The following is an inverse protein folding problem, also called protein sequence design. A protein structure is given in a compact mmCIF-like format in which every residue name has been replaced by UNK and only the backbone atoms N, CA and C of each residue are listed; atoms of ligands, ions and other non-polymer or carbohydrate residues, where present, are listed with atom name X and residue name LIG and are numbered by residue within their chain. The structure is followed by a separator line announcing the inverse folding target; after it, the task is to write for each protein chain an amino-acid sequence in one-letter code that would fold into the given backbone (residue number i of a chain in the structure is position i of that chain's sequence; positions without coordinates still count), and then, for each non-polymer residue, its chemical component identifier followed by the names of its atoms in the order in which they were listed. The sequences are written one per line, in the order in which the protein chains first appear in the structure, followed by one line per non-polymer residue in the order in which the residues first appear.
data_IF_592054281984
#
_entry.id   IF_592054281984
#
_cell.length_a   1.000
_cell.length_b   1.000
_cell.length_c   1.000
_cell.angle_alpha   90.00
_cell.angle_beta   90.00
_cell.angle_gamma   90.00
#
_symmetry.space_group_name_H-M   'P 1'
#
loop_
_entity.id
_entity.type
_entity.pdbx_description
1 polymer ?
#
# COMPACT_ATOMS: atom_id res chain seq x y z
N UNK A 1 6.30 -4.37 23.43
CA UNK A 1 4.63 -4.88 24.10
C UNK A 1 4.12 -4.73 25.50
N UNK A 2 4.88 -4.47 26.52
CA UNK A 2 4.46 -4.73 27.58
C UNK A 2 3.78 -2.76 27.99
N UNK A 3 4.87 -1.64 27.51
CA UNK A 3 4.48 -0.27 26.98
C UNK A 3 3.23 -0.27 25.99
N UNK A 4 2.95 -1.16 24.65
CA UNK A 4 1.34 -1.09 24.00
C UNK A 4 0.37 -1.49 24.99
N UNK A 5 0.59 -2.75 25.54
CA UNK A 5 -0.37 -3.36 26.33
C UNK A 5 -1.04 -2.60 27.82
N UNK A 6 -0.42 -1.33 28.14
CA UNK A 6 -0.58 -0.67 28.70
C UNK A 6 -1.09 0.30 28.35
N UNK A 7 -0.52 0.84 27.24
CA UNK A 7 -0.95 2.17 26.51
C UNK A 7 -2.54 1.86 25.71
N UNK A 8 -2.34 0.60 25.39
CA UNK A 8 -3.56 0.34 24.44
C UNK A 8 -4.95 -0.11 25.81
N UNK A 9 -4.76 -0.70 26.66
CA UNK A 9 -5.23 -0.86 28.19
C UNK A 9 -6.02 0.70 28.56
N UNK A 10 -5.10 1.33 28.57
CA UNK A 10 -5.69 2.90 29.04
C UNK A 10 -6.48 3.24 28.12
N UNK A 11 -6.18 3.47 26.78
CA UNK A 11 -7.05 4.06 25.65
C UNK A 11 -8.48 2.95 25.78
N UNK A 12 -8.51 1.98 25.94
CA UNK A 12 -9.94 1.18 26.35
C UNK A 12 -10.45 1.39 27.24
N UNK A 13 -9.68 2.06 28.52
CA UNK A 13 -10.58 2.16 29.71
C UNK A 13 -11.02 3.93 29.45
N UNK A 14 -10.60 4.77 28.83
CA UNK A 14 -10.48 5.88 28.72
C UNK A 14 -11.66 5.90 27.82
N UNK A 15 -12.01 5.05 26.82
CA UNK A 15 -13.44 5.47 25.51
C UNK A 15 -14.35 4.81 26.46
N UNK A 16 -14.53 3.84 27.13
CA UNK A 16 -15.18 3.34 27.84
C UNK A 16 -15.84 4.55 29.07
N UNK A 17 -15.16 5.39 29.61
CA UNK A 17 -15.22 6.58 30.44
C UNK A 17 -15.92 7.47 29.47
N UNK A 18 -16.19 7.71 28.19
CA UNK A 18 -16.10 8.67 27.49
C UNK A 18 -15.08 9.66 27.25
N UNK A 19 -13.96 9.78 27.79
CA UNK A 19 -12.66 10.37 27.83
C UNK A 19 -12.04 10.46 26.37
N UNK A 20 -12.74 10.35 25.02
CA UNK A 20 -12.29 10.05 23.67
C UNK A 20 -10.93 10.81 23.33
N UNK A 21 -10.46 11.88 23.81
CA UNK A 21 -9.54 12.49 23.81
C UNK A 21 -8.13 12.15 24.24
N UNK A 22 -8.73 11.18 25.53
CA UNK A 22 -7.87 10.79 26.43
C UNK A 22 -7.02 9.02 25.80
N UNK A 23 -8.14 8.68 25.28
CA UNK A 23 -7.77 7.48 24.62
C UNK A 23 -7.38 7.70 23.88
N UNK A 24 -7.61 8.08 22.12
CA UNK A 24 -6.63 8.55 21.22
C UNK A 24 -5.16 8.85 21.30
N UNK A 25 -4.99 9.73 22.67
CA UNK A 25 -3.65 10.24 22.55
C UNK A 25 -2.84 8.92 23.33
N UNK A 26 -3.22 8.14 23.67
CA UNK A 26 -2.66 6.60 24.37
C UNK A 26 -2.57 5.67 23.68
N UNK A 27 -3.39 5.90 22.19
CA UNK A 27 -3.14 4.72 21.09
C UNK A 27 -1.64 5.62 20.16
N UNK A 28 -1.95 6.97 20.19
CA UNK A 28 -0.98 7.59 19.35
C UNK A 28 0.20 7.61 20.11
N UNK A 29 0.10 7.50 20.93
CA UNK A 29 1.97 7.77 22.03
C UNK A 29 2.37 6.02 21.73
N UNK A 30 1.47 5.03 21.82
CA UNK A 30 1.62 3.50 21.79
C UNK A 30 2.13 3.15 20.09
N UNK A 31 1.58 3.61 19.16
CA UNK A 31 1.97 3.70 17.81
C UNK A 31 3.42 4.52 17.57
N UNK A 32 3.22 5.81 18.29
CA UNK A 32 4.86 6.65 18.35
C UNK A 32 6.01 5.75 19.05
N UNK A 33 5.61 5.04 20.10
CA UNK A 33 6.39 3.96 20.52
C UNK A 33 6.99 3.13 20.18
N UNK A 34 6.26 2.35 19.88
CA UNK A 34 6.53 0.78 18.81
C UNK A 34 6.85 1.41 17.50
N UNK A 35 6.91 2.13 16.47
CA UNK A 35 7.49 2.76 15.66
C UNK A 35 9.20 3.13 15.89
N UNK A 36 9.38 4.00 16.90
CA UNK A 36 10.50 4.82 17.90
C UNK A 36 11.48 3.34 18.28
N UNK A 37 11.05 2.27 18.82
CA UNK A 37 11.66 1.31 19.04
C UNK A 37 12.30 0.21 18.31
N UNK A 38 11.26 -0.11 16.90
CA UNK A 38 12.36 -0.50 15.68
C UNK A 38 12.83 0.19 14.75
N UNK A 39 12.84 2.06 14.78
CA UNK A 39 13.38 2.40 13.92
C UNK A 39 14.89 2.48 14.87
N UNK A 40 14.82 3.29 15.97
CA UNK A 40 15.94 2.76 17.07
C UNK A 40 17.37 1.54 17.00
N UNK A 41 16.11 0.72 16.77
CA UNK A 41 17.09 -0.42 16.50
C UNK A 41 17.67 -1.19 15.33
N UNK A 42 17.01 -0.63 14.12
CA UNK A 42 17.08 -0.73 12.58
C UNK A 42 17.90 0.33 11.96
N UNK A 43 17.42 1.17 12.52
CA UNK A 43 18.17 2.79 11.48
C UNK A 43 17.18 2.73 10.64
N UNK A 44 16.10 2.23 10.28
CA UNK A 44 15.53 1.92 9.20
C UNK A 44 13.75 2.84 9.36
N UNK A 45 13.84 4.24 8.76
CA UNK A 45 12.70 4.39 8.82
C UNK A 45 11.27 3.87 8.29
N UNK A 46 11.67 2.87 7.08
CA UNK A 46 10.99 2.17 6.10
C UNK A 46 11.08 0.83 6.88
N UNK A 47 11.19 0.64 8.64
CA UNK A 47 11.02 -1.18 8.77
C UNK A 47 9.57 -1.18 8.62
N UNK A 48 9.01 -2.08 8.05
CA UNK A 48 7.77 -2.64 7.59
C UNK A 48 7.17 -2.84 8.94
N UNK A 49 7.65 -3.94 9.84
CA UNK A 49 7.00 -3.94 11.49
C UNK A 49 6.57 -2.43 12.16
N UNK A 50 7.44 -1.61 11.97
CA UNK A 50 7.53 -0.22 12.37
C UNK A 50 6.12 0.92 11.76
N UNK A 51 6.13 0.32 10.46
CA UNK A 51 5.06 1.33 9.54
C UNK A 51 3.48 0.33 9.79
N UNK A 52 3.67 -0.78 10.16
CA UNK A 52 2.16 -0.85 10.29
C UNK A 52 1.92 -0.37 11.35
N UNK A 53 3.28 -0.87 12.57
CA UNK A 53 2.48 -0.18 14.19
C UNK A 53 2.22 1.09 14.07
N UNK A 54 2.86 2.31 13.65
CA UNK A 54 2.38 3.55 13.30
C UNK A 54 0.76 3.92 12.52
N UNK A 55 0.94 3.37 11.65
CA UNK A 55 -0.25 3.76 10.85
C UNK A 55 -1.49 2.76 10.87
N UNK A 56 -1.03 2.06 11.36
CA UNK A 56 -2.55 1.13 12.39
C UNK A 56 -2.57 1.23 13.48
N UNK A 57 -2.18 1.59 14.71
CA UNK A 57 -2.47 2.00 15.73
C UNK A 57 -2.46 3.29 16.19
N UNK A 58 -1.96 4.66 15.23
CA UNK A 58 -2.16 5.60 14.93
C UNK A 58 -3.35 6.06 14.40
N UNK A 59 -4.03 5.58 13.46
CA UNK A 59 -5.56 5.30 12.70
C UNK A 59 -6.35 4.92 13.87
N UNK A 60 -5.98 4.26 15.21
CA UNK A 60 -6.93 3.77 16.16
C UNK A 60 -7.04 5.05 17.18
N UNK A 61 -5.81 5.82 17.20
CA UNK A 61 -5.97 6.49 17.78
C UNK A 61 -6.84 7.78 17.59
N UNK A 62 -6.28 7.77 15.99
CA UNK A 62 -7.20 9.08 15.28
C UNK A 62 -8.63 9.18 15.20
N UNK A 63 -9.00 7.99 15.43
CA UNK A 63 -10.55 7.40 15.68
C UNK A 63 -11.20 7.68 16.81
N UNK A 64 -10.58 7.03 17.76
CA UNK A 64 -10.62 7.47 19.10
C UNK A 64 -10.69 9.40 19.36
N UNK A 65 -10.54 9.68 18.55
CA UNK A 65 -11.26 11.30 19.23
C UNK A 65 -12.68 11.40 18.88
N UNK A 66 -13.71 10.92 17.73
CA UNK A 66 -14.99 10.81 17.86
C UNK A 66 -15.43 12.17 17.62
N UNK A 67 -14.58 12.78 16.37
CA UNK A 67 -15.20 13.89 15.73
C UNK A 67 -16.41 14.27 15.07
N UNK A 68 -16.85 13.10 14.53
CA UNK A 68 -18.15 12.76 13.93
C UNK A 68 -19.10 12.06 14.64
N UNK A 69 -20.46 12.59 14.54
CA UNK A 69 -21.58 12.31 14.97
C UNK A 69 -21.40 10.67 14.58
N UNK A 70 -21.40 10.47 13.35
CA UNK A 70 -21.16 9.02 12.70
C UNK A 70 -20.27 8.26 13.64
N UNK A 71 -19.54 8.50 14.45
CA UNK A 71 -18.96 7.14 15.16
C UNK A 71 -19.47 7.21 16.50
N UNK A 72 -19.67 5.68 16.77
CA UNK A 72 -20.04 5.58 18.02
C UNK A 72 -18.95 4.58 18.71
N UNK A 73 -19.36 3.91 20.24
CA UNK A 73 -18.40 3.34 20.78
C UNK A 73 -18.44 2.26 20.37
N UNK A 74 -17.04 1.33 20.73
CA UNK A 74 -16.49 0.54 19.81
C UNK A 74 -16.74 -0.49 20.83
N UNK A 75 -17.71 -1.99 20.14
CA UNK A 75 -17.72 -2.89 20.57
C UNK A 75 -16.80 -3.61 21.26
N UNK A 76 -16.89 -4.80 22.44
CA UNK A 76 -15.45 -4.95 23.33
C UNK A 76 -14.65 -6.16 22.10
N UNK A 77 -15.43 -6.81 20.98
CA UNK A 77 -14.89 -7.75 19.97
C UNK A 77 -14.27 -6.57 19.08
N UNK A 78 -14.57 -5.66 18.78
CA UNK A 78 -13.85 -4.63 17.89
C UNK A 78 -12.70 -4.17 18.32
N UNK A 79 -12.39 -4.10 19.86
CA UNK A 79 -11.05 -3.76 20.23
C UNK A 79 -10.03 -4.74 20.54
N UNK A 80 -10.61 -6.36 20.84
CA UNK A 80 -9.91 -7.12 21.22
C UNK A 80 -9.83 -7.47 19.78
N UNK A 81 -10.22 -7.39 18.54
CA UNK A 81 -10.17 -7.61 16.94
C UNK A 81 -8.75 -6.64 16.43
N UNK A 82 -8.49 -5.42 17.02
CA UNK A 82 -7.55 -4.50 16.60
C UNK A 82 -6.49 -4.77 17.70
N UNK A 83 -6.15 -4.89 18.67
CA UNK A 83 -5.49 -5.85 19.27
C UNK A 83 -4.43 -6.99 19.01
N UNK A 84 -5.53 -7.63 18.73
CA UNK A 84 -4.87 -9.17 18.15
C UNK A 84 -4.63 -9.01 16.77
N UNK A 85 -4.77 -7.90 16.08
CA UNK A 85 -4.29 -7.76 14.74
C UNK A 85 -2.85 -7.41 14.98
N UNK A 86 -2.56 -6.30 16.00
CA UNK A 86 -1.35 -6.08 15.92
C UNK A 86 -0.22 -6.88 16.69
N UNK A 87 -0.78 -7.58 17.76
CA UNK A 87 0.05 -8.59 18.53
C UNK A 87 0.09 -9.77 17.67
N UNK A 88 -0.96 -10.53 16.83
CA UNK A 88 -0.39 -11.45 16.17
C UNK A 88 0.80 -11.12 15.08
N UNK A 89 0.48 -9.92 14.47
CA UNK A 89 1.50 -9.63 13.81
C UNK A 89 2.97 -9.58 14.30
N UNK A 90 3.31 -8.63 15.50
CA UNK A 90 4.15 -8.90 15.93
C UNK A 90 5.14 -9.98 16.78
N UNK A 91 3.93 -10.66 17.03
CA UNK A 91 4.53 -12.10 17.24
C UNK A 91 5.12 -12.69 16.96
N UNK A 92 4.61 -13.03 15.77
CA UNK A 92 4.95 -14.38 14.26
C UNK A 92 6.50 -13.30 13.15
N UNK A 93 5.83 -11.88 13.06
CA UNK A 93 6.96 -11.25 12.47
C UNK A 93 8.29 -11.03 13.56
N UNK A 94 8.63 -11.30 14.73
CA UNK A 94 9.26 -11.32 15.76
C UNK A 94 9.93 -12.63 15.82
N UNK A 95 9.23 -14.06 15.64
CA UNK A 95 9.72 -15.06 15.38
C UNK A 95 10.24 -15.66 14.17
N UNK A 96 9.59 -15.12 13.13
CA UNK A 96 10.27 -14.99 11.21
C UNK A 96 11.57 -14.36 11.55
N UNK A 97 11.82 -13.09 12.36
CA UNK A 97 12.99 -12.77 11.89
C UNK A 97 14.32 -13.70 12.57
N UNK A 98 13.80 -13.29 13.95
CA UNK A 98 14.44 -14.88 14.57
C UNK A 98 15.62 -16.12 14.20
N UNK A 99 14.26 -16.36 13.39
CA UNK A 99 14.60 -18.19 12.41
C UNK A 99 15.57 -17.30 11.34
N UNK A 100 15.22 -16.50 10.56
CA UNK A 100 15.91 -15.72 9.68
C UNK A 100 17.21 -15.59 9.97
N UNK A 101 17.63 -14.49 11.10
CA UNK A 101 18.73 -14.06 11.60
C UNK A 101 19.38 -15.88 11.97
N UNK A 102 19.44 -16.62 12.91
CA UNK A 102 19.60 -17.89 12.97
C UNK A 102 20.52 -18.65 11.87
N UNK A 103 19.00 -18.66 11.00
CA UNK A 103 19.92 -19.30 9.35
C UNK A 103 20.97 -18.38 8.62
N UNK A 104 21.00 -17.21 9.24
CA UNK A 104 22.06 -16.64 8.13
C UNK A 104 23.24 -16.67 8.86
N UNK A 105 23.41 -16.67 10.16
CA UNK A 105 24.64 -16.99 11.23
C UNK A 105 25.25 -18.56 11.08
N UNK A 106 24.11 -19.50 10.99
CA UNK A 106 24.23 -20.83 10.19
C UNK A 106 25.22 -21.17 9.05
N UNK A 107 24.89 -19.87 8.03
CA UNK A 107 24.60 -19.80 6.69
C UNK A 107 26.26 -19.34 6.29
N UNK A 108 26.48 -18.31 7.23
CA UNK A 108 27.97 -17.43 7.25
C UNK A 108 29.21 -18.60 6.63
N UNK A 109 29.23 -19.16 7.59
CA UNK A 109 30.55 -20.40 7.43
C UNK A 109 30.44 -20.92 6.09
N UNK A 110 29.69 -21.96 5.40
CA UNK A 110 29.72 -22.69 4.46
C UNK A 110 29.66 -21.33 2.90
N UNK A 111 29.26 -19.98 3.42
CA UNK A 111 29.40 -19.16 1.78
C UNK A 111 31.02 -18.45 2.10
N UNK A 112 31.54 -18.56 3.28
CA UNK A 112 32.77 -17.55 3.10
C UNK A 112 33.66 -19.07 3.01
N UNK A 113 33.26 -20.36 3.14
CA UNK A 113 34.17 -21.50 2.64
C UNK A 113 34.04 -22.18 1.20
N UNK A 114 32.54 -21.08 0.68
CA UNK A 114 32.28 -21.44 -1.01
C UNK A 114 32.78 -19.90 -1.72
N UNK A 115 32.96 -18.64 -1.32
CA UNK A 115 33.41 -18.12 -2.05
C UNK A 115 34.73 -17.93 -1.76
N UNK A 116 35.95 -18.66 -1.11
CA UNK A 116 36.92 -18.95 -1.11
C UNK A 116 37.73 -19.89 -2.22
N UNK A 117 36.59 -20.72 -3.05
CA UNK A 117 36.44 -21.51 -3.27
C UNK A 117 36.18 -21.64 -4.98
N UNK A 118 35.27 -20.23 -5.14
CA UNK A 118 34.51 -19.50 -6.54
C UNK A 118 35.42 -17.87 -6.20
N UNK A 119 36.70 -18.05 -7.28
CA UNK A 119 36.96 -16.53 -7.63
C UNK A 119 35.91 -15.27 -8.02
N UNK A 120 35.83 -14.63 -7.68
CA UNK A 120 34.20 -13.41 -8.19
C UNK A 120 34.93 -13.23 -9.64
N UNK A 121 33.79 -13.58 -10.15
CA UNK A 121 33.34 -14.08 -11.60
C UNK A 121 32.76 -12.37 -11.55
N UNK A 122 33.48 -11.46 -12.03
CA UNK A 122 33.71 -10.11 -12.50
C UNK A 122 32.05 -9.73 -13.18
N UNK A 123 30.79 -9.49 -13.05
CA UNK A 123 29.96 -9.01 -13.95
C UNK A 123 30.44 -8.27 -15.22
N UNK A 124 30.07 -9.01 -16.00
CA UNK A 124 30.74 -8.27 -17.80
C UNK A 124 29.90 -6.93 -17.66
N UNK A 125 30.90 -5.79 -18.42
CA UNK A 125 29.90 -4.54 -18.91
C UNK A 125 28.46 -4.89 -19.75
N UNK A 126 28.61 -5.64 -20.54
CA UNK A 126 27.26 -6.17 -21.46
C UNK A 126 26.09 -7.03 -20.59
N UNK A 127 26.61 -7.32 -19.72
CA UNK A 127 25.42 -7.88 -18.63
C UNK A 127 24.64 -6.62 -17.98
N UNK A 128 25.60 -6.18 -17.44
CA UNK A 128 24.60 -4.65 -16.75
C UNK A 128 24.18 -3.93 -18.14
N UNK A 129 24.44 -3.72 -19.11
CA UNK A 129 24.11 -3.07 -20.55
C UNK A 129 22.69 -3.16 -20.54
N UNK A 130 22.63 -4.73 -20.88
CA UNK A 130 21.54 -5.33 -21.04
C UNK A 130 20.63 -5.52 -20.15
N UNK A 131 20.69 -5.24 -18.38
CA UNK A 131 19.75 -5.01 -17.58
C UNK A 131 18.77 -3.90 -17.84
N UNK A 132 20.23 -2.44 -18.05
CA UNK A 132 19.47 -1.35 -18.22
C UNK A 132 18.71 -0.95 -19.14
N UNK A 133 18.83 -1.72 -20.23
CA UNK A 133 17.82 -1.82 -21.35
C UNK A 133 16.61 -2.93 -21.16
N UNK A 134 16.66 -4.02 -20.78
CA UNK A 134 15.93 -4.41 -20.06
C UNK A 134 14.78 -3.61 -19.33
N UNK A 135 15.37 -2.93 -18.09
CA UNK A 135 14.43 -2.26 -17.41
C UNK A 135 13.75 -0.81 -18.19
N UNK A 136 14.48 -0.66 -19.38
CA UNK A 136 14.00 0.94 -20.06
C UNK A 136 12.57 -0.21 -21.17
N UNK A 137 13.02 -1.06 -21.66
CA UNK A 137 11.91 -1.53 -22.13
C UNK A 137 10.62 -2.14 -21.61
N UNK A 138 10.92 -2.73 -20.52
CA UNK A 138 10.00 -2.83 -19.44
C UNK A 138 9.07 -1.48 -18.77
N UNK A 139 9.64 -0.40 -18.73
CA UNK A 139 9.05 0.64 -18.35
C UNK A 139 8.44 1.21 -19.81
N UNK A 140 8.72 1.37 -21.11
CA UNK A 140 8.19 1.49 -22.56
C UNK A 140 6.87 0.89 -22.28
N UNK A 141 6.96 -0.52 -22.40
CA UNK A 141 5.77 -1.20 -22.64
C UNK A 141 5.05 -0.97 -20.78
N UNK A 142 5.14 -0.87 -19.87
CA UNK A 142 3.81 -1.04 -19.06
C UNK A 142 3.26 0.44 -19.44
N UNK A 143 4.13 1.72 -19.58
CA UNK A 143 3.61 2.73 -20.12
C UNK A 143 2.87 2.29 -21.51
N UNK A 144 3.18 2.22 -22.35
CA UNK A 144 2.15 1.89 -23.43
C UNK A 144 0.90 0.68 -23.60
N UNK A 145 1.22 0.01 -22.30
CA UNK A 145 0.43 -0.98 -21.83
C UNK A 145 -1.09 0.09 -21.38
N UNK A 146 -0.77 0.49 -20.45
CA UNK A 146 -1.20 1.61 -19.35
C UNK A 146 -2.14 2.86 -20.32
N UNK A 147 -1.65 3.69 -21.64
CA UNK A 147 -2.11 4.39 -22.10
C UNK A 147 -3.06 3.95 -23.39
N UNK A 148 -2.80 2.18 -23.66
CA UNK A 148 -3.70 1.46 -24.91
C UNK A 148 -4.73 1.18 -23.86
N UNK A 149 -4.79 0.34 -22.43
CA UNK A 149 -5.79 0.63 -21.65
C UNK A 149 -6.43 1.70 -21.50
N UNK A 150 -5.66 2.60 -20.77
CA UNK A 150 -6.92 4.26 -20.63
C UNK A 150 -7.50 4.46 -22.08
N UNK A 151 -6.96 4.43 -23.12
CA UNK A 151 -7.74 5.01 -24.22
C UNK A 151 -8.79 4.34 -25.17
N UNK A 152 -8.37 2.65 -24.36
CA UNK A 152 -9.50 1.60 -25.01
C UNK A 152 -11.26 2.03 -23.98
N UNK A 153 -10.66 2.37 -22.57
CA UNK A 153 -11.79 2.68 -21.82
C UNK A 153 -12.57 3.97 -22.41
N UNK A 154 -11.53 5.01 -22.66
CA UNK A 154 -12.09 6.09 -23.14
C UNK A 154 -12.94 6.32 -24.81
N UNK A 155 -12.56 5.17 -25.23
CA UNK A 155 -13.26 5.25 -26.48
C UNK A 155 -14.43 3.98 -25.82
N UNK A 156 -14.71 3.21 -25.28
CA UNK A 156 -15.48 2.24 -24.99
C UNK A 156 -16.71 3.58 -24.59
N UNK A 157 -16.44 3.58 -23.54
CA UNK A 157 -17.30 4.44 -22.58
C UNK A 157 -17.90 6.24 -23.12
N UNK A 158 -16.99 6.43 -24.07
CA UNK A 158 -17.15 7.29 -24.97
C UNK A 158 -17.15 8.85 -24.35
N UNK A 159 -15.95 8.96 -22.95
CA UNK A 159 -15.65 10.06 -22.09
C UNK A 159 -14.72 9.87 -21.56
N UNK A 160 -13.92 10.85 -20.78
CA UNK A 160 -12.74 11.08 -19.93
C UNK A 160 -12.96 12.07 -18.98
N UNK A 161 -12.83 11.55 -17.71
CA UNK A 161 -13.17 12.05 -16.16
C UNK A 161 -12.65 13.91 -16.36
N UNK A 162 -11.42 14.03 -16.69
CA UNK A 162 -10.92 15.09 -16.37
C UNK A 162 -11.85 16.42 -17.30
N UNK A 163 -12.57 16.22 -18.57
CA UNK A 163 -13.17 16.81 -19.61
C UNK A 163 -14.43 17.05 -19.35
N UNK A 164 -15.11 16.07 -18.40
CA UNK A 164 -16.59 15.92 -17.85
C UNK A 164 -16.24 16.67 -16.26
N UNK A 165 -16.66 18.49 -16.57
CA UNK A 165 -16.81 19.13 -15.50
C UNK A 165 -18.69 19.14 -14.95
N UNK A 166 -18.44 19.31 -13.44
CA UNK A 166 -19.69 19.44 -13.16
C UNK A 166 -20.24 18.21 -12.96
N UNK A 167 -20.34 16.93 -13.28
CA UNK A 167 -20.93 15.64 -13.16
C UNK A 167 -20.20 14.67 -12.00
N UNK A 168 -21.45 14.91 -10.88
CA UNK A 168 -20.49 14.31 -9.86
C UNK A 168 -20.44 12.45 -10.01
N UNK A 169 -18.94 12.12 -9.53
CA UNK A 169 -18.85 10.70 -9.52
C UNK A 169 -19.09 10.57 -10.96
N UNK A 170 -18.51 10.87 -12.04
CA UNK A 170 -17.63 10.57 -13.04
C UNK A 170 -16.72 9.32 -13.53
N UNK A 171 -15.84 9.76 -12.44
CA UNK A 171 -14.80 9.20 -12.16
C UNK A 171 -14.76 7.68 -11.49
N UNK A 172 -15.88 7.80 -10.76
CA UNK A 172 -16.10 6.26 -10.10
C UNK A 172 -16.40 5.51 -11.32
N UNK A 173 -17.43 5.91 -12.56
CA UNK A 173 -17.71 4.86 -13.15
C UNK A 173 -16.62 4.76 -14.91
N UNK A 174 -15.55 5.26 -14.36
CA UNK A 174 -14.78 5.55 -15.52
C UNK A 174 -13.25 4.04 -15.42
N UNK A 175 -14.25 3.08 -15.85
CA UNK A 175 -13.53 1.62 -15.95
C UNK A 175 -14.56 0.42 -16.39
N UNK A 176 -12.97 -0.41 -17.14
CA UNK A 176 -13.95 -1.65 -17.71
C UNK A 176 -13.07 -3.17 -16.84
N UNK A 177 -14.17 -3.55 -16.74
CA UNK A 177 -13.58 -4.36 -15.60
C UNK A 177 -12.49 -5.59 -16.25
N UNK A 178 -11.44 -5.66 -15.64
CA UNK A 178 -10.50 -6.58 -15.85
C UNK A 178 -9.87 -5.36 -16.87
N UNK A 179 -9.95 -4.37 -17.70
CA UNK A 179 -9.21 -3.51 -18.42
C UNK A 179 -8.31 -2.55 -17.90
N UNK A 180 -9.65 -1.95 -16.46
CA UNK A 180 -8.88 -0.75 -15.43
C UNK A 180 -7.61 -1.06 -14.84
N UNK A 181 -7.39 -2.74 -14.45
CA UNK A 181 -6.33 -2.92 -14.03
C UNK A 181 -4.90 -2.52 -14.68
N UNK A 182 -4.96 -2.71 -15.64
CA UNK A 182 -3.63 -2.09 -16.75
C UNK A 182 -3.56 -0.73 -17.00
N UNK A 183 -4.41 0.15 -16.81
CA UNK A 183 -5.20 1.50 -16.72
C UNK A 183 -4.41 1.76 -15.31
N UNK A 184 -4.68 1.23 -14.22
CA UNK A 184 -3.95 2.03 -12.95
C UNK A 184 -2.61 1.46 -12.63
N UNK A 185 -2.40 0.44 -13.71
CA UNK A 185 -0.65 -0.02 -13.38
C UNK A 185 0.18 0.93 -13.69
N UNK A 186 -0.27 2.14 -14.18
CA UNK A 186 1.23 3.51 -14.58
C UNK A 186 1.15 3.79 -13.58
N UNK A 187 0.30 3.26 -12.38
CA UNK A 187 1.35 4.12 -10.72
C UNK A 187 2.69 3.23 -10.48
N UNK A 188 2.98 2.18 -10.88
CA UNK A 188 4.27 1.71 -10.89
C UNK A 188 5.65 2.16 -11.84
N UNK A 189 5.02 2.61 -12.92
CA UNK A 189 6.17 3.08 -13.75
C UNK A 189 7.20 4.67 -13.28
N UNK A 190 6.86 5.40 -12.45
CA UNK A 190 7.57 6.17 -11.54
C UNK A 190 8.41 5.70 -10.65
N UNK A 191 8.53 4.58 -10.07
CA UNK A 191 9.41 3.57 -9.25
C UNK A 191 10.34 3.23 -9.88
N UNK A 192 9.68 2.44 -11.13
CA UNK A 192 10.87 1.85 -12.16
C UNK A 192 11.76 2.66 -12.84
N UNK A 193 11.16 3.69 -13.02
CA UNK A 193 12.22 4.88 -13.41
C UNK A 193 13.05 5.59 -12.39
N UNK A 194 12.88 5.43 -10.71
CA UNK A 194 13.36 5.51 -9.93
C UNK A 194 14.60 4.92 -9.85
N UNK A 195 14.46 3.25 -9.84
CA UNK A 195 15.08 2.11 -10.37
C UNK A 195 15.90 2.04 -11.09
N UNK A 196 15.55 2.90 -12.42
CA UNK A 196 16.36 2.72 -13.83
C UNK A 196 17.20 4.00 -13.45
N UNK A 197 17.24 5.20 -13.14
CA UNK A 197 18.13 6.30 -12.85
C UNK A 197 19.16 5.92 -11.73
N UNK A 198 18.71 4.72 -10.56
CA UNK A 198 19.89 4.84 -9.21
C UNK A 198 20.87 3.26 -9.67
N UNK A 199 20.20 2.86 -10.62
CA UNK A 199 21.19 1.07 -10.95
C UNK A 199 21.48 0.88 -12.15
N UNK A 200 20.42 1.16 -13.35
CA UNK A 200 20.62 1.05 -14.97
C UNK A 200 21.67 2.20 -15.27
N UNK A 201 22.47 2.83 -14.52
CA UNK A 201 23.39 3.53 -15.02
C UNK A 201 22.83 4.49 -16.32
N UNK A 202 22.88 6.00 -16.52
CA UNK A 202 22.60 6.91 -17.56
C UNK A 202 23.63 6.54 -18.74
N UNK A 203 23.54 5.77 -19.78
CA UNK A 203 24.28 5.49 -20.94
C UNK A 203 24.21 6.61 -22.06
N UNK A 204 23.22 6.80 -22.14
CA UNK A 204 22.56 8.00 -22.87
C UNK A 204 21.42 9.03 -23.22
N UNK A 205 21.92 9.87 -23.12
CA UNK A 205 20.75 11.40 -22.85
C UNK A 205 19.40 10.62 -23.30
N UNK A 206 19.30 10.35 -24.53
CA UNK A 206 18.07 10.16 -25.03
C UNK A 206 16.84 9.18 -24.17
N UNK A 207 18.05 8.08 -23.69
CA UNK A 207 17.10 6.76 -22.71
C UNK A 207 16.55 7.79 -21.61
N UNK A 208 17.82 8.72 -20.99
CA UNK A 208 17.18 9.45 -19.79
C UNK A 208 16.18 10.28 -20.28
N UNK A 209 15.88 11.29 -21.09
CA UNK A 209 14.28 11.50 -21.81
C UNK A 209 13.08 10.71 -22.05
N UNK A 210 13.38 9.37 -22.74
CA UNK A 210 12.25 8.34 -23.10
C UNK A 210 11.73 8.06 -21.51
N UNK A 211 12.58 7.52 -20.66
CA UNK A 211 12.40 7.31 -18.89
C UNK A 211 11.49 8.34 -18.47
N UNK A 212 11.96 9.52 -18.36
CA UNK A 212 11.53 10.94 -17.91
C UNK A 212 10.03 11.24 -18.14
N UNK A 213 10.00 11.19 -19.78
CA UNK A 213 8.65 11.24 -20.57
C UNK A 213 7.49 10.04 -20.21
N UNK A 214 8.60 8.71 -20.33
CA UNK A 214 7.36 7.24 -19.72
C UNK A 214 6.91 7.98 -18.47
N UNK A 215 7.56 8.26 -17.54
CA UNK A 215 7.27 8.36 -16.01
C UNK A 215 6.09 9.73 -16.09
N UNK A 216 6.47 10.81 -16.71
CA UNK A 216 5.30 11.95 -16.74
C UNK A 216 4.02 11.54 -17.67
N UNK A 217 3.98 10.90 -18.69
CA UNK A 217 3.27 10.43 -19.12
C UNK A 217 2.24 9.15 -18.20
N UNK A 218 2.69 8.51 -17.38
CA UNK A 218 2.32 7.42 -16.32
C UNK A 218 1.59 8.26 -15.70
N UNK A 219 2.18 9.41 -14.66
CA UNK A 219 1.41 10.47 -13.97
C UNK A 219 0.48 11.15 -14.78
N UNK A 220 0.48 11.59 -16.20
CA UNK A 220 -1.11 11.96 -17.02
C UNK A 220 -2.11 11.48 -16.83
N UNK A 221 -2.08 9.72 -16.57
CA UNK A 221 -2.93 9.18 -16.55
C UNK A 221 -4.30 8.93 -15.42
N UNK A 222 -3.52 9.39 -13.68
CA UNK A 222 -4.99 9.60 -13.06
C UNK A 222 -5.07 10.93 -13.18
N UNK A 223 -4.16 11.95 -13.98
CA UNK A 223 -4.89 13.41 -14.06
C UNK A 223 -5.86 13.22 -14.87
N UNK A 224 -6.05 12.38 -16.07
CA UNK A 224 -6.99 12.53 -16.86
C UNK A 224 -8.49 11.57 -16.60
N UNK A 225 -8.04 10.83 -15.63
CA UNK A 225 -9.01 9.95 -14.73
C UNK A 225 -9.22 10.40 -13.53
N UNK A 226 -9.12 11.86 -13.13
CA UNK A 226 -9.34 12.56 -11.78
C UNK A 226 -9.30 11.86 -10.34
N UNK A 227 -7.92 10.94 -10.57
CA UNK A 227 -8.03 9.57 -9.83
C UNK A 227 -6.67 10.70 -8.63
N UNK A 228 -6.81 11.00 -7.54
CA UNK A 228 -6.18 11.81 -6.92
C UNK A 228 -5.17 10.58 -5.59
N UNK A 229 -6.61 9.91 -5.53
CA UNK A 229 -5.25 8.38 -4.99
C UNK A 229 -4.52 7.53 -5.68
N UNK A 230 -4.43 7.56 -7.12
CA UNK A 230 -3.65 6.80 -7.86
C UNK A 230 -2.40 7.68 -7.77
N UNK A 231 -2.73 9.03 -7.97
CA UNK A 231 -1.30 10.05 -8.34
C UNK A 231 -0.63 10.32 -6.88
N UNK A 232 -1.14 10.37 -6.12
CA UNK A 232 -0.32 10.42 -4.50
C UNK A 232 -0.03 9.28 -4.54
N UNK A 233 -0.08 7.71 -4.66
CA UNK A 233 0.12 6.43 -4.37
C UNK A 233 1.08 7.05 -4.84
N UNK A 234 1.22 6.72 -6.59
CA UNK A 234 2.39 6.71 -7.40
C UNK A 234 3.51 7.71 -7.00
N UNK A 235 3.09 9.03 -6.51
CA UNK A 235 4.71 9.79 -5.60
C UNK A 235 4.91 9.15 -4.70
N UNK A 236 4.08 8.82 -4.06
CA UNK A 236 4.45 8.19 -2.48
C UNK A 236 5.86 6.75 -2.62
N UNK A 237 5.05 5.85 -3.91
CA UNK A 237 5.35 4.72 -4.00
C UNK A 237 7.25 4.83 -4.62
N UNK A 238 7.24 5.82 -5.44
CA UNK A 238 8.05 6.52 -6.63
C UNK A 238 9.12 6.81 -4.71
N UNK A 239 8.52 7.46 -4.31
CA UNK A 239 9.90 8.44 -2.96
C UNK A 239 10.81 7.08 -2.18
N UNK A 240 9.35 6.24 -1.72
CA UNK A 240 9.56 4.64 -1.47
C UNK A 240 10.81 3.99 -1.61
N UNK A 241 10.13 3.95 -3.11
CA UNK A 241 11.62 3.43 -3.88
C UNK A 241 12.76 3.95 -3.94
N UNK A 242 12.88 5.24 -3.91
CA UNK A 242 14.33 6.10 -3.46
C UNK A 242 15.39 5.85 -2.80
N UNK A 243 13.99 5.84 -1.37
CA UNK A 243 14.64 5.34 -0.32
C UNK A 243 15.22 4.25 -0.61
N UNK A 244 14.26 3.04 -0.59
CA UNK A 244 15.22 1.89 -0.51
C UNK A 244 16.31 1.20 -1.19
N UNK A 245 16.32 1.85 -2.69
CA UNK A 245 16.84 1.62 -4.12
C UNK A 245 18.57 2.51 -3.62
N UNK A 246 18.20 3.52 -3.03
CA UNK A 246 19.45 4.69 -2.64
C UNK A 246 19.95 4.19 -1.40
N UNK A 247 19.51 3.72 -0.63
CA UNK A 247 19.90 3.56 0.69
C UNK A 247 20.03 4.47 2.19
N UNK A 248 19.48 5.76 0.86
CA UNK A 248 19.14 6.72 2.28
C UNK A 248 18.04 7.22 3.07
N UNK A 249 17.91 6.25 3.44
CA UNK A 249 16.95 6.01 4.34
C UNK A 249 16.88 6.64 5.93
N UNK A 250 16.80 8.41 5.19
CA UNK A 250 16.37 9.48 6.59
C UNK A 250 15.17 9.48 6.61
N UNK A 251 14.10 10.25 7.40
CA UNK A 251 13.27 11.02 8.03
C UNK A 251 13.22 12.22 7.44
N UNK A 252 13.74 12.71 6.69
CA UNK A 252 13.18 13.80 6.07
C UNK A 252 12.89 13.68 4.22
N UNK A 253 12.98 12.56 3.97
CA UNK A 253 12.27 12.12 2.44
C UNK A 253 11.03 12.02 2.63
N UNK A 254 10.66 11.73 3.82
CA UNK A 254 9.16 10.78 4.25
C UNK A 254 8.67 12.53 4.22
N UNK A 255 9.19 13.58 5.17
CA UNK A 255 8.43 14.63 5.65
C UNK A 255 8.65 15.87 4.12
N UNK A 256 9.91 15.66 3.66
CA UNK A 256 9.92 16.38 2.16
C UNK A 256 8.56 15.67 1.31
N UNK A 257 8.20 14.79 1.18
CA UNK A 257 7.47 13.55 -0.19
C UNK A 257 5.88 14.69 0.92
N UNK A 258 5.54 14.44 1.67
CA UNK A 258 4.66 15.11 2.90
C UNK A 258 3.99 16.28 2.33
N UNK A 259 5.18 16.83 2.25
CA UNK A 259 5.56 18.60 2.24
C UNK A 259 4.84 18.67 0.58
N UNK A 260 5.29 17.96 -0.08
CA UNK A 260 5.19 18.41 -1.93
C UNK A 260 4.03 17.67 -2.07
N UNK A 261 3.02 16.65 -1.39
CA UNK A 261 2.02 15.98 -1.69
C UNK A 261 0.36 16.71 -1.06
N UNK A 262 1.01 18.02 -0.25
CA UNK A 262 0.39 18.68 0.79
C UNK A 262 -0.44 20.20 -0.32
N UNK A 263 0.27 20.59 -1.51
CA UNK A 263 -0.08 21.35 -2.16
C UNK A 263 -0.56 20.73 -3.60
N UNK A 264 -0.52 19.56 -3.58
CA UNK A 264 -1.21 18.33 -5.23
C UNK A 264 -2.70 18.33 -4.21
N UNK A 265 -2.80 17.69 -2.98
CA UNK A 265 -3.51 17.15 -2.25
C UNK A 265 -5.45 18.52 -2.24
N UNK A 266 -4.37 19.32 -1.73
CA UNK A 266 -5.26 20.96 -2.09
C UNK A 266 -5.51 21.40 -3.32
N UNK A 267 -4.78 21.41 -4.47
CA UNK A 267 -5.12 21.67 -5.60
C UNK A 267 -6.07 20.77 -6.34
N UNK A 268 -5.92 19.77 -6.29
CA UNK A 268 -6.62 18.30 -6.19
C UNK A 268 -7.97 18.58 -5.87
N UNK A 269 -8.02 19.15 -4.53
CA UNK A 269 -9.28 19.24 -3.71
C UNK A 269 -10.60 20.37 -4.47
N UNK A 270 -9.24 21.14 -4.62
CA UNK A 270 -10.42 22.53 -5.05
C UNK A 270 -10.71 22.32 -6.43
N UNK A 271 -9.69 21.22 -7.43
CA UNK A 271 -10.54 21.11 -8.80
C UNK A 271 -11.70 20.22 -8.64
N UNK A 272 -11.72 19.60 -7.86
CA UNK A 272 -13.06 18.54 -8.43
C UNK A 272 -14.16 19.17 -7.54
N UNK A 273 -14.25 20.01 -7.26
CA UNK A 273 -15.47 21.21 -7.40
C UNK A 273 -16.65 20.73 -6.00
N UNK A 274 -15.99 19.97 -5.36
CA UNK A 274 -17.25 19.39 -4.29
C UNK A 274 -17.68 20.82 -2.99
N UNK A 275 -19.10 21.00 -3.48
CA UNK A 275 -19.58 21.69 -2.37
C UNK A 275 -19.15 21.33 -1.10
N UNK A 276 -18.80 22.28 -0.39
CA UNK A 276 -17.91 22.37 0.95
C UNK A 276 -19.42 21.67 1.91
N UNK A 277 -20.42 22.09 1.66
CA UNK A 277 -21.76 21.85 2.15
C UNK A 277 -21.88 20.77 2.22
N UNK A 278 -21.71 19.82 1.25
CA UNK A 278 -22.39 18.76 0.85
C UNK A 278 -21.19 17.75 1.51
N UNK A 279 -20.23 18.06 1.41
CA UNK A 279 -19.16 17.24 2.25
C UNK A 279 -19.07 17.00 3.64
N UNK A 280 -19.46 18.39 4.17
CA UNK A 280 -19.52 18.29 5.61
C UNK A 280 -21.00 17.90 6.28
N UNK A 281 -22.10 17.83 5.15
CA UNK A 281 -23.31 17.19 5.33
C UNK A 281 -23.34 15.31 5.39
N UNK A 282 -22.04 14.60 4.65
CA UNK A 282 -21.61 13.65 4.85
C UNK A 282 -21.16 13.33 5.71
N UNK A 283 -19.94 13.66 6.07
CA UNK A 283 -19.14 13.73 7.49
C UNK A 283 -19.43 14.04 8.66
N UNK A 284 -20.95 14.28 8.79
CA UNK A 284 -21.40 14.94 9.91
C UNK A 284 -20.63 15.16 11.38
N UNK A 285 -19.66 16.26 11.06
CA UNK A 285 -18.86 17.00 12.21
C UNK A 285 -19.65 17.33 13.48
N UNK A 286 -19.11 16.73 14.69
CA UNK A 286 -19.86 17.93 15.80
C UNK A 286 -18.89 19.09 15.68
N UNK A 287 -18.34 19.71 15.06
CA UNK A 287 -17.88 20.95 15.09
C UNK A 287 -18.08 21.19 13.29
N UNK A 288 -19.47 21.61 13.19
CA UNK A 288 -19.18 22.34 11.37
C UNK A 288 -18.53 23.17 11.54
N UNK A 289 -17.63 24.23 11.81
CA UNK A 289 -16.89 25.27 11.49
C UNK A 289 -15.30 24.43 11.35
N UNK A 290 -15.22 23.11 11.45
CA UNK A 290 -14.09 22.27 11.03
C UNK A 290 -13.34 22.37 9.90
N UNK A 291 -12.74 23.11 9.13
CA UNK A 291 -12.10 23.43 7.63
C UNK A 291 -12.09 21.70 7.33
N UNK A 292 -12.61 21.58 5.70
CA UNK A 292 -13.03 20.45 5.12
C UNK A 292 -11.41 19.82 4.54
N UNK A 293 -10.50 20.85 4.37
CA UNK A 293 -8.53 20.43 4.21
C UNK A 293 -8.16 19.49 5.81
N UNK A 294 -8.96 19.37 7.12
CA UNK A 294 -8.95 18.47 8.28
C UNK A 294 -10.17 17.59 8.32
N UNK A 295 -11.67 17.63 7.91
CA UNK A 295 -12.41 17.01 8.30
C UNK A 295 -12.25 15.52 7.10
N UNK A 296 -11.91 15.74 6.00
CA UNK A 296 -11.94 15.32 5.05
C UNK A 296 -10.42 14.18 5.11
N UNK A 297 -9.56 14.68 5.76
CA UNK A 297 -8.12 13.25 5.79
C UNK A 297 -8.77 12.71 6.91
N UNK A 298 -9.40 13.36 8.50
CA UNK A 298 -9.66 12.69 9.56
C UNK A 298 -10.60 11.86 8.54
N UNK A 299 -11.83 11.85 8.44
CA UNK A 299 -12.50 11.04 8.09
C UNK A 299 -12.23 9.62 7.06
N UNK A 300 -11.29 9.76 6.09
CA UNK A 300 -10.69 8.67 5.57
C UNK A 300 -10.08 8.02 6.09
N UNK A 301 -9.45 8.54 7.44
CA UNK A 301 -8.88 7.65 8.56
C UNK A 301 -9.52 6.93 9.20
N UNK A 302 -9.93 7.51 10.67
CA UNK A 302 -10.82 7.43 11.34
C UNK A 302 -12.09 6.20 10.91
N UNK A 303 -13.22 6.99 10.26
CA UNK A 303 -14.54 6.26 9.74
C UNK A 303 -13.91 5.06 9.19
N UNK A 304 -13.14 4.43 8.92
CA UNK A 304 -12.84 3.22 8.43
C UNK A 304 -12.30 2.30 9.41
N UNK A 305 -12.44 2.25 11.18
CA UNK A 305 -12.60 1.71 12.19
C UNK A 305 -13.56 1.73 12.47
N UNK A 306 -14.68 2.76 12.45
CA UNK A 306 -16.12 2.94 12.62
C UNK A 306 -16.72 1.82 11.73
N UNK A 307 -16.27 1.61 10.60
CA UNK A 307 -17.13 0.55 9.53
C UNK A 307 -16.42 -0.59 9.80
N UNK A 308 -15.71 -1.07 10.80
CA UNK A 308 -15.24 -1.89 11.20
C UNK A 308 -16.06 -2.36 12.49
N UNK A 309 -16.07 -1.33 12.66
CA UNK A 309 -17.45 -1.84 13.81
C UNK A 309 -18.94 -2.29 13.46
N UNK A 310 -18.87 -1.75 13.07
CA UNK A 310 -20.32 -2.02 11.78
C UNK A 310 -19.95 -3.06 11.61
N UNK A 311 -19.44 -3.62 11.19
CA UNK A 311 -18.93 -4.98 10.49
C UNK A 311 -19.52 -6.20 11.60
N UNK A 312 -18.69 -5.96 12.74
CA UNK A 312 -18.60 -6.21 14.04
C UNK A 312 -19.83 -6.62 14.77
N UNK A 313 -20.78 -5.75 14.82
CA UNK A 313 -22.32 -5.79 14.95
C UNK A 313 -23.24 -5.72 14.47
N UNK A 314 -22.96 -5.76 13.32
CA UNK A 314 -24.62 -5.98 12.26
C UNK A 314 -24.16 -7.58 11.28
N UNK A 315 -22.86 -7.67 11.42
CA UNK A 315 -22.65 -9.00 10.43
C UNK A 315 -23.41 -10.36 10.93
N UNK A 316 -24.21 -10.54 10.44
CA UNK A 316 -25.45 -12.12 10.50
C UNK A 316 -24.07 -13.70 10.05
N UNK A 317 -23.44 -13.65 9.21
CA UNK A 317 -22.77 -14.72 9.08
C UNK A 317 -20.97 -14.07 8.42
N UNK A 318 -20.66 -15.15 8.89
CA UNK A 318 -19.55 -15.37 8.20
C UNK A 318 -19.21 -15.60 6.55
N UNK A 319 -18.49 -15.15 5.83
CA UNK A 319 -18.25 -15.51 4.61
C UNK A 319 -17.37 -16.43 4.11
N UNK A 320 -16.44 -17.18 5.14
CA UNK A 320 -15.57 -18.51 5.12
C UNK A 320 -14.63 -18.47 3.69
N UNK A 321 -14.04 -17.03 3.80
CA UNK A 321 -12.99 -16.96 3.27
C UNK A 321 -13.09 -16.10 1.65
N UNK A 322 -14.87 -16.24 1.20
CA UNK A 322 -14.98 -15.55 0.30
C UNK A 322 -14.67 -13.97 -0.21
N UNK A 323 -14.38 -12.96 0.95
CA UNK A 323 -13.81 -12.11 0.59
C UNK A 323 -12.48 -11.84 0.61
N UNK A 324 -11.52 -12.78 1.24
CA UNK A 324 -10.31 -12.57 1.13
C UNK A 324 -10.00 -13.32 -0.47
N UNK A 325 -10.30 -13.89 -0.93
CA UNK A 325 -10.25 -14.97 -2.22
C UNK A 325 -10.74 -13.98 -2.93
N UNK A 326 -11.82 -12.97 -3.17
CA UNK A 326 -12.33 -11.70 -3.94
C UNK A 326 -10.68 -11.44 -5.56
N UNK A 327 -9.96 -10.99 -4.99
CA UNK A 327 -8.60 -11.00 -6.08
C UNK A 327 -8.58 -12.38 -7.18
N UNK A 328 -8.73 -13.28 -6.44
CA UNK A 328 -9.15 -14.50 -7.12
C UNK A 328 -10.01 -14.87 -7.99
N UNK A 329 -11.50 -14.44 -7.94
CA UNK A 329 -12.74 -14.69 -8.46
C UNK A 329 -12.50 -13.10 -9.44
N UNK A 330 -12.21 -12.10 -9.48
CA UNK A 330 -11.93 -11.09 -10.07
C UNK A 330 -11.00 -11.07 -11.24
N UNK A 331 -9.77 -11.65 -10.90
CA UNK A 331 -8.38 -11.75 -11.76
C UNK A 331 -8.78 -12.99 -12.95
N UNK A 332 -9.43 -13.84 -11.89
CA UNK A 332 -10.14 -15.31 -13.39
C UNK A 332 -11.20 -14.89 -13.86
N UNK A 333 -12.50 -14.30 -13.67
CA UNK A 333 -12.89 -13.51 -14.26
C UNK A 333 -13.98 -14.74 -13.73
N UNK A 334 -13.96 -15.40 -12.55
CA UNK A 334 -15.18 -16.07 -11.91
C UNK A 334 -16.00 -15.45 -11.65
N UNK A 335 -15.87 -14.55 -11.38
CA UNK A 335 -17.02 -13.28 -10.58
C UNK A 335 -18.18 -13.68 -11.03
N UNK A 336 -17.74 -13.25 -13.03
CA UNK A 336 -19.02 -13.25 -14.22
C UNK A 336 -19.70 -14.86 -14.12
N UNK A 337 -19.20 -15.63 -14.03
CA UNK A 337 -20.09 -17.01 -14.27
C UNK A 337 -20.52 -17.32 -12.91
N UNK A 338 -19.95 -17.01 -11.44
CA UNK A 338 -20.36 -17.37 -10.17
C UNK A 338 -20.33 -15.81 -9.72
N UNK A 339 -21.41 -14.99 -9.71
CA UNK A 339 -21.86 -13.48 -9.08
C UNK A 339 -21.91 -14.10 -7.02
N UNK A 340 -22.54 -15.09 -6.96
CA UNK A 340 -22.46 -15.39 -5.43
C UNK A 340 -21.56 -15.56 -4.30
N UNK A 341 -19.92 -15.52 -5.43
CA UNK A 341 -18.95 -16.00 -4.53
C UNK A 341 -18.44 -14.51 -4.38
N UNK A 342 -19.30 -12.97 -4.58
CA UNK A 342 -18.77 -11.80 -4.44
C UNK A 342 -20.01 -10.50 -3.95
N UNK A 343 -20.97 -11.57 -4.34
CA UNK A 343 -22.28 -10.24 -3.63
C UNK A 343 -22.80 -10.63 -1.87
N UNK A 344 -21.43 -9.70 -1.35
CA UNK A 344 -21.30 -9.55 -0.41
C UNK A 344 -21.46 -7.77 0.01
N UNK A 345 -22.51 -7.68 1.07
CA UNK A 345 -23.17 -6.55 1.55
C UNK A 345 -21.96 -5.86 2.02
N UNK A 346 -21.50 -4.41 2.19
CA UNK A 346 -20.10 -3.74 3.09
C UNK A 346 -21.18 -3.15 4.18
N UNK A 347 -21.10 -3.48 5.24
CA UNK A 347 -21.32 -2.69 6.56
C UNK A 347 -20.15 -1.22 6.75
N UNK A 348 -21.28 -0.28 6.97
CA UNK A 348 -20.59 1.04 7.09
C UNK A 348 -21.50 2.16 7.79
N UNK A 349 -20.83 2.87 8.62
CA UNK A 349 -21.85 4.16 9.16
C UNK A 349 -22.20 4.71 8.24
N UNK A 350 -21.87 5.02 7.14
CA UNK A 350 -23.01 5.79 5.97
C UNK A 350 -22.76 4.87 4.55
N UNK A 351 -23.58 4.69 3.82
CA UNK A 351 -22.93 4.48 2.72
C UNK A 351 -22.41 5.22 1.61
N UNK A 352 -21.89 6.33 1.55
CA UNK A 352 -21.12 7.21 0.84
C UNK A 352 -19.90 6.86 1.55
N UNK A 353 -19.62 6.07 2.49
CA UNK A 353 -18.28 6.24 3.07
C UNK A 353 -17.71 4.44 3.20
N UNK A 354 -17.88 4.02 1.99
CA UNK A 354 -17.33 2.71 2.21
C UNK A 354 -15.83 2.47 1.91
N UNK A 355 -14.80 3.28 2.00
CA UNK A 355 -14.07 2.90 2.61
C UNK A 355 -13.53 1.87 3.78
N UNK A 356 -12.96 0.86 4.05
CA UNK A 356 -12.55 -0.02 5.46
C UNK A 356 -11.40 -0.01 6.14
N UNK A 357 -11.26 -0.59 6.81
CA UNK A 357 -9.75 -0.90 7.35
C UNK A 357 -9.22 -2.34 6.66
N UNK A 358 -7.80 -2.57 6.82
CA UNK A 358 -6.77 -3.82 6.02
C UNK A 358 -7.48 -5.11 6.75
N UNK A 359 -8.19 -5.25 7.84
CA UNK A 359 -8.68 -6.52 8.47
C UNK A 359 -10.09 -6.63 8.41
N UNK A 360 -11.03 -5.70 7.46
CA UNK A 360 -12.28 -5.52 7.66
C UNK A 360 -12.85 -7.08 6.85
N UNK A 361 -12.03 -7.46 5.51
CA UNK A 361 -12.26 -8.80 5.00
C UNK A 361 -12.11 -10.35 5.71
N UNK A 362 -11.31 -10.21 5.96
CA UNK A 362 -10.43 -11.35 7.43
C UNK A 362 -11.64 -11.43 8.98
N UNK A 363 -12.14 -10.61 9.12
CA UNK A 363 -12.87 -10.66 10.26
C UNK A 363 -14.46 -11.08 9.37
N UNK A 364 -14.81 -10.34 8.45
CA UNK A 364 -15.87 -10.91 7.32
C UNK A 364 -16.03 -12.10 7.33
N UNK A 365 -14.96 -12.87 6.77
CA UNK A 365 -14.78 -14.24 6.43
C UNK A 365 -14.51 -15.48 7.88
N UNK A 366 -13.63 -15.11 9.00
CA UNK A 366 -13.63 -15.69 9.88
C UNK A 366 -13.53 -14.86 11.53
N UNK A 367 -14.06 -13.75 11.55
CA UNK A 367 -14.38 -13.12 12.64
C UNK A 367 -12.93 -12.85 13.19
N UNK A 368 -12.70 -12.94 14.51
CA UNK A 368 -11.57 -12.36 15.70
C UNK A 368 -10.04 -13.41 14.63
N UNK A 369 -10.63 -14.63 14.21
CA UNK A 369 -9.96 -15.70 14.03
C UNK A 369 -9.04 -15.24 12.72
N UNK A 370 -10.32 -14.66 12.26
CA UNK A 370 -9.92 -14.73 10.48
C UNK A 370 -8.73 -13.30 10.79
N UNK A 371 -9.11 -12.46 11.34
CA UNK A 371 -7.74 -11.37 12.08
C UNK A 371 -6.86 -11.70 12.43
N UNK A 372 -6.64 -12.76 13.53
CA UNK A 372 -5.79 -13.59 13.59
C UNK A 372 -4.64 -14.17 12.83
N UNK A 373 -5.29 -14.99 11.89
CA UNK A 373 -4.65 -15.86 10.87
C UNK A 373 -4.39 -14.62 9.77
N UNK A 374 -4.49 -14.10 9.40
CA UNK A 374 -4.48 -12.76 8.71
C UNK A 374 -3.17 -12.31 9.36
N UNK A 375 -2.83 -11.72 10.09
CA UNK A 375 -1.89 -10.77 10.65
C UNK A 375 -0.81 -11.78 10.96
N UNK A 376 -0.98 -13.09 11.38
CA UNK A 376 0.08 -14.01 11.31
C UNK A 376 1.01 -13.84 9.80
N UNK A 377 0.11 -14.36 9.08
CA UNK A 377 0.14 -14.43 7.30
C UNK A 377 1.32 -13.10 7.15
N UNK A 378 0.53 -11.63 7.91
CA UNK A 378 1.32 -10.35 6.92
C UNK A 378 2.82 -10.39 7.69
N UNK A 379 2.63 -10.82 9.35
CA UNK A 379 4.05 -11.06 9.76
C UNK A 379 4.83 -11.35 9.16
N UNK A 380 4.71 -12.84 8.82
CA UNK A 380 5.64 -13.69 8.33
C UNK A 380 5.93 -13.16 6.62
N UNK A 381 5.01 -12.64 5.81
CA UNK A 381 5.44 -12.13 4.93
C UNK A 381 6.39 -11.17 4.85
N UNK A 382 5.46 -10.21 5.72
CA UNK A 382 6.52 -9.07 6.31
C UNK A 382 8.08 -9.05 6.46
N UNK A 383 8.53 -10.10 7.41
CA UNK A 383 9.59 -10.90 7.80
C UNK A 383 10.83 -11.19 6.93
N UNK A 384 9.84 -12.15 5.54
CA UNK A 384 10.63 -12.62 4.80
C UNK A 384 10.67 -11.04 3.48
N UNK A 385 10.06 -10.69 3.47
CA UNK A 385 10.07 -10.01 2.06
C UNK A 385 11.15 -8.98 2.38
N UNK A 386 11.45 -8.68 3.37
CA UNK A 386 12.48 -7.27 4.17
C UNK A 386 13.63 -8.34 3.98
N UNK A 387 14.03 -9.48 4.49
CA UNK A 387 14.82 -10.25 4.20
C UNK A 387 15.67 -10.57 2.84
N UNK A 388 14.69 -10.83 2.10
CA UNK A 388 14.67 -10.82 0.69
C UNK A 388 15.05 -9.68 0.10
N UNK A 389 14.49 -8.71 0.29
CA UNK A 389 14.94 -7.11 -0.22
C UNK A 389 16.42 -6.68 0.03
N UNK A 390 16.70 -7.12 1.10
CA UNK A 390 17.99 -6.79 1.91
C UNK A 390 19.41 -7.34 0.81
N UNK A 391 19.08 -8.59 0.73
CA UNK A 391 19.82 -9.46 0.20
C UNK A 391 20.28 -9.85 -1.22
N UNK A 392 18.35 -9.27 -2.16
CA UNK A 392 19.00 -9.38 -3.48
C UNK A 392 19.09 -8.48 -4.22
N UNK A 393 20.56 -9.01 -4.95
CA UNK A 393 21.10 -7.86 -6.28
C UNK A 393 20.34 -7.03 -7.04
N UNK A 394 18.75 -7.85 -7.31
CA UNK A 394 17.32 -7.30 -8.28
C UNK A 394 17.28 -6.69 -7.33
N UNK A 395 16.74 -4.88 -8.44
CA UNK A 395 16.40 -4.33 -7.33
C UNK A 395 14.93 -4.14 -7.09
N UNK A 396 13.96 -5.11 -7.82
CA UNK A 396 12.94 -5.16 -8.21
C UNK A 396 11.81 -5.39 -6.87
N UNK A 397 13.25 -6.58 -5.88
CA UNK A 397 12.72 -6.68 -4.19
C UNK A 397 12.72 -5.91 -3.74
N UNK A 398 13.47 -4.51 -3.96
CA UNK A 398 12.76 -3.24 -2.92
C UNK A 398 11.93 -2.52 -3.74
N UNK A 399 11.21 -2.52 -5.06
CA UNK A 399 9.78 -2.40 -5.38
C UNK A 399 9.14 -3.25 -4.60
N UNK A 400 9.00 -4.39 -4.46
CA UNK A 400 8.07 -5.25 -4.31
C UNK A 400 7.92 -4.76 -2.48
N UNK A 401 9.36 -4.40 -1.34
CA UNK A 401 9.28 -3.92 -0.25
C UNK A 401 8.93 -2.08 -0.42
N UNK A 402 8.85 -1.64 -1.43
CA UNK A 402 8.02 -0.65 -0.98
C UNK A 402 6.52 -0.24 -1.02
N UNK A 403 6.33 -1.02 -2.40
CA UNK A 403 4.64 -1.51 -2.37
C UNK A 403 4.07 -1.88 -0.82
N UNK A 404 4.71 -3.21 -0.28
CA UNK A 404 4.23 -3.55 0.91
C UNK A 404 4.29 -2.65 1.94
N UNK A 405 5.69 -1.50 2.14
CA UNK A 405 5.58 0.01 3.17
C UNK A 405 4.61 -0.05 2.44
N UNK A 406 3.98 1.01 1.59
CA UNK A 406 2.78 1.28 1.32
C UNK A 406 1.77 0.67 1.66
N UNK A 407 1.38 -0.25 1.30
CA UNK A 407 0.14 -0.82 1.88
C UNK A 407 -0.05 -1.10 3.18
N UNK A 408 1.26 -0.71 4.30
CA UNK A 408 1.11 -1.16 5.87
C UNK A 408 0.74 0.60 5.91
N UNK A 409 1.33 1.35 5.74
CA UNK A 409 1.74 2.87 5.46
C UNK A 409 -0.19 3.07 5.33
N UNK A 410 -0.77 2.66 4.68
CA UNK A 410 -2.32 3.09 3.83
C UNK A 410 -2.97 1.79 4.97
N UNK A 411 -2.73 0.95 5.47
CA UNK A 411 -3.59 -0.23 6.69
C UNK A 411 -4.90 0.39 7.13
N UNK A 412 -5.24 1.62 7.29
CA UNK A 412 -6.49 2.20 7.81
C UNK A 412 -7.25 2.38 6.61
N UNK A 413 -6.56 2.10 5.33
CA UNK A 413 -8.07 2.88 4.28
C UNK A 413 -8.35 1.97 3.29
N UNK A 414 -8.45 0.67 3.27
CA UNK A 414 -8.56 -0.45 2.98
C UNK A 414 -8.22 -1.79 2.70
N UNK A 415 -8.46 -2.80 2.24
CA UNK A 415 -8.50 -4.02 2.53
C UNK A 415 -7.26 -4.55 1.48
N UNK A 416 -6.25 -4.14 1.33
CA UNK A 416 -5.06 -4.06 0.18
C UNK A 416 -4.83 -5.58 -0.16
N UNK A 417 -4.35 -6.75 0.71
CA UNK A 417 -4.39 -7.94 -0.08
C UNK A 417 -5.69 -8.32 -0.37
N UNK A 418 -7.02 -7.84 -0.20
CA UNK A 418 -8.24 -8.48 -0.71
C UNK A 418 -8.21 -7.90 -2.17
N UNK A 419 -7.65 -6.70 -2.39
CA UNK A 419 -7.92 -6.34 -3.69
C UNK A 419 -7.26 -6.31 -4.85
N UNK A 420 -7.98 -6.87 -5.76
CA UNK A 420 -7.24 -7.33 -7.23
C UNK A 420 -5.86 -6.33 -7.55
N UNK A 421 -6.62 -5.32 -7.83
CA UNK A 421 -5.09 -4.44 -7.60
C UNK A 421 -4.35 -4.50 -7.54
N UNK A 422 -4.25 -4.66 -6.01
CA UNK A 422 -3.25 -4.99 -5.59
C UNK A 422 -1.97 -6.38 -5.96
N UNK A 423 -2.80 -7.22 -6.23
CA UNK A 423 -2.09 -8.34 -6.81
C UNK A 423 -1.58 -8.43 -8.33
N UNK A 424 -2.35 -7.13 -8.83
CA UNK A 424 -2.08 -7.06 -10.17
C UNK A 424 -0.81 -5.91 -10.45
N UNK A 425 -0.45 -5.29 -8.95
CA UNK A 425 0.45 -4.67 -9.25
C UNK A 425 1.97 -5.53 -8.91
N UNK A 426 1.78 -6.78 -7.90
CA UNK A 426 2.80 -7.62 -7.61
C UNK A 426 3.03 -8.38 -8.76
N UNK A 427 1.64 -8.68 -9.51
CA UNK A 427 1.96 -9.83 -10.80
C UNK A 427 3.28 -8.72 -12.18
N UNK A 428 2.21 -7.35 -12.27
CA UNK A 428 3.51 -6.45 -12.97
C UNK A 428 4.74 -6.60 -12.90
N UNK A 429 5.07 -6.02 -11.63
CA UNK A 429 6.70 -5.86 -10.72
C UNK A 429 7.29 -7.36 -11.15
N UNK A 430 6.28 -8.69 -10.68
CA UNK A 430 7.08 -9.42 -11.06
C UNK A 430 7.75 -10.45 -12.77
N UNK A 431 6.53 -9.68 -13.69
CA UNK A 431 6.46 -9.34 -14.84
C UNK A 431 8.05 -8.94 -15.27
N UNK A 432 8.13 -7.80 -15.11
CA UNK A 432 9.34 -6.83 -15.29
C UNK A 432 10.14 -7.13 -14.62
N UNK A 433 10.18 -7.63 -13.24
CA UNK A 433 11.47 -8.68 -12.65
C UNK A 433 12.20 -9.62 -13.94
N UNK A 434 11.22 -10.34 -14.41
CA UNK A 434 11.19 -11.84 -15.17
C UNK A 434 12.13 -11.23 -16.31
N UNK A 435 11.34 -10.26 -17.19
CA UNK A 435 11.76 -9.42 -18.07
C UNK A 435 13.09 -9.03 -18.31
N UNK A 436 13.60 -7.92 -17.28
CA UNK A 436 14.70 -7.72 -17.02
C UNK A 436 15.95 -8.55 -17.17
N UNK A 437 15.49 -9.93 -16.08
CA UNK A 437 16.70 -11.26 -15.58
C UNK A 437 16.78 -11.76 -17.21
N UNK A 438 15.79 -12.27 -18.15
CA UNK A 438 15.39 -12.86 -19.16
C UNK A 438 16.97 -12.03 -20.35
N UNK A 439 16.71 -10.62 -20.40
CA UNK A 439 17.11 -9.76 -21.27
C UNK A 439 18.73 -10.02 -20.95
N UNK A 440 19.16 -9.87 -19.54
CA UNK A 440 20.60 -10.28 -19.26
C UNK A 440 21.27 -11.69 -19.44
N UNK A 441 19.78 -12.46 -19.16
CA UNK A 441 20.92 -13.89 -19.36
C UNK A 441 20.73 -14.31 -20.95
N UNK A 442 20.05 -13.57 -21.98
CA UNK A 442 20.59 -13.85 -23.50
C UNK A 442 21.59 -13.07 -23.69
N UNK A 443 21.77 -11.84 -23.14
CA UNK A 443 23.16 -11.20 -23.41
C UNK A 443 24.05 -12.18 -23.12
N UNK A 444 24.03 -12.48 -22.35
CA UNK A 444 25.19 -13.34 -20.81
C UNK A 444 25.43 -14.05 -21.98
N UNK A 445 24.32 -15.09 -22.26
CA UNK A 445 24.65 -16.42 -23.64
C UNK A 445 25.42 -15.59 -25.02
N UNK A 446 25.38 -14.84 -25.30
CA UNK A 446 25.87 -14.95 -26.53
C UNK A 446 27.19 -13.87 -26.10
N UNK A 447 27.86 -13.68 -25.25
CA UNK A 447 29.38 -13.53 -24.91
C UNK A 447 30.21 -14.06 -24.93
N UNK A 448 29.45 -15.45 -24.69
CA UNK A 448 29.97 -17.42 -24.26
C UNK A 448 30.29 -17.93 -25.70
N UNK A 449 29.32 -17.54 -26.65
CA UNK A 449 29.90 -18.15 -27.99
C UNK A 449 30.97 -17.15 -28.99
#
# INVERSE_FOLDING_TARGET
MVVYLILYGAGMLFASSAHYYMSGMSLILAALYLYFYDYRRSGNPLHLRAMFSLFWVGGEGISCFKLSRLQTDWDPVTWASFFIALAAFWSVFGMAEARIRKKREEGKDKREEKARRKGVEAVSEGTEAAGSFGMLTAILLLTAVSWAAFLLEAAVLGYVPFFLRGVPHAYSHFHISGVHYFTVSCVLVPSMAVIWFLRGGVKKRWQAVLVLTAAAASLLVPVLCVSRFQLIFAVILAVLTFMQVSGKKRLRYLFGAAAALLPLYVILTIARSHDVAYLNGIFEMKDPATPIFITQPYMYIANNYDNFNCLVTELPAHSMGLKSLFPLWALTGLKFIKPELVDFPIYTTKEELTTVTLFYDAYYDFGVVGVFLFSAVLGLFAAWLMDRAERAENPFWQLFYSQAALYFMLSFFTTWYSNPATWFYFAATGAAMVWVELIKRLAGAGERT
#
